data_IF_499429049409
#
_entry.id   IF_499429049409
#
_cell.length_a   1.000
_cell.length_b   1.000
_cell.length_c   1.000
_cell.angle_alpha   90.00
_cell.angle_beta   90.00
_cell.angle_gamma   90.00
#
_symmetry.space_group_name_H-M   'P 1'
#
loop_
_entity.id
_entity.type
_entity.pdbx_description
1 polymer ?
#
# COMPACT_ATOMS: atom_id res chain seq x y z
N UNK A 1 -28.83 19.48 64.69
CA UNK A 1 -29.59 19.25 63.94
C UNK A 1 -30.29 19.60 62.73
N UNK A 2 -29.15 20.43 62.09
CA UNK A 2 -29.45 20.72 60.72
C UNK A 2 -28.36 20.18 59.76
N UNK A 3 -27.91 18.93 59.57
CA UNK A 3 -26.66 19.26 58.16
C UNK A 3 -27.14 18.24 57.30
N UNK A 4 -28.42 17.73 57.34
CA UNK A 4 -29.25 16.78 56.81
C UNK A 4 -29.97 17.42 55.51
N UNK A 5 -30.84 18.36 56.06
CA UNK A 5 -31.27 18.73 55.41
C UNK A 5 -30.62 19.93 54.45
N UNK A 6 -29.70 20.49 54.56
CA UNK A 6 -28.39 21.56 54.00
C UNK A 6 -27.75 20.53 52.56
N UNK A 7 -27.84 19.07 52.50
CA UNK A 7 -26.90 18.43 51.94
C UNK A 7 -27.99 17.55 50.93
N UNK A 8 -28.99 17.29 51.70
CA UNK A 8 -30.43 17.36 50.77
C UNK A 8 -30.75 17.98 49.76
N UNK A 9 -30.90 19.33 50.07
CA UNK A 9 -31.43 20.47 49.60
C UNK A 9 -30.20 21.22 48.43
N UNK A 10 -28.96 20.90 48.73
CA UNK A 10 -27.60 21.17 47.81
C UNK A 10 -27.84 20.22 47.12
N UNK A 11 -27.96 18.53 47.33
CA UNK A 11 -28.50 17.71 46.12
C UNK A 11 -29.54 17.61 44.89
N UNK A 12 -30.35 18.44 45.58
CA UNK A 12 -31.90 18.67 44.92
C UNK A 12 -31.55 19.79 44.02
N UNK A 13 -30.82 20.67 44.00
CA UNK A 13 -30.73 22.08 43.64
C UNK A 13 -29.59 21.32 42.49
N UNK A 14 -28.92 20.80 42.25
CA UNK A 14 -27.81 20.51 41.53
C UNK A 14 -28.51 19.23 40.37
N UNK A 15 -29.40 18.98 41.35
CA UNK A 15 -29.80 17.50 40.19
C UNK A 15 -30.73 18.77 39.09
N UNK A 16 -31.62 19.62 39.42
CA UNK A 16 -32.33 20.40 39.21
C UNK A 16 -31.33 21.25 37.73
N UNK A 17 -30.52 21.47 38.35
CA UNK A 17 -29.44 22.49 37.20
C UNK A 17 -28.79 21.41 36.31
N UNK A 18 -28.64 20.11 36.44
CA UNK A 18 -28.10 19.24 35.77
C UNK A 18 -29.42 18.58 34.65
N UNK A 19 -30.63 18.88 34.96
CA UNK A 19 -31.27 18.55 34.36
C UNK A 19 -32.10 19.83 33.07
N UNK A 20 -31.97 20.87 34.08
CA UNK A 20 -31.99 22.32 32.86
C UNK A 20 -31.21 22.48 31.92
N UNK A 21 -29.77 21.69 32.39
CA UNK A 21 -29.12 21.73 31.04
C UNK A 21 -28.53 20.16 30.24
N UNK A 22 -29.00 19.78 30.35
CA UNK A 22 -29.50 18.52 29.80
C UNK A 22 -30.60 18.60 28.61
N UNK A 23 -31.87 19.18 29.36
CA UNK A 23 -33.30 18.95 28.50
C UNK A 23 -33.07 20.21 27.35
N UNK A 24 -32.65 19.43 26.38
CA UNK A 24 -32.88 20.37 24.88
C UNK A 24 -34.39 20.13 24.36
N UNK A 25 -34.88 21.07 24.80
CA UNK A 25 -36.31 21.64 25.06
C UNK A 25 -36.84 22.36 23.91
N UNK A 26 -36.20 21.48 22.28
CA UNK A 26 -36.20 21.75 21.15
C UNK A 26 -37.42 20.83 20.89
N UNK A 27 -38.48 21.97 20.64
CA UNK A 27 -40.08 20.95 20.50
C UNK A 27 -39.79 20.82 18.99
N UNK A 28 -39.06 19.66 18.75
CA UNK A 28 -39.61 19.10 17.37
C UNK A 28 -41.20 18.79 17.05
N UNK A 29 -41.55 20.41 16.27
CA UNK A 29 -42.71 20.22 15.45
C UNK A 29 -42.67 18.89 14.67
N UNK A 30 -44.26 18.01 15.56
CA UNK A 30 -44.63 17.02 15.06
C UNK A 30 -44.28 17.00 13.12
N UNK A 31 -43.79 16.30 12.58
CA UNK A 31 -44.57 15.90 10.50
C UNK A 31 -45.69 15.53 10.71
N UNK A 32 -46.07 16.36 10.56
CA UNK A 32 -47.85 15.92 9.87
C UNK A 32 -47.58 15.24 8.52
N UNK A 33 -47.98 14.34 8.83
CA UNK A 33 -48.14 13.15 7.57
C UNK A 33 -48.64 13.79 6.24
N UNK A 34 -47.53 14.38 5.34
CA UNK A 34 -47.56 14.60 4.18
C UNK A 34 -48.48 13.69 3.07
N UNK A 35 -49.46 13.33 2.78
CA UNK A 35 -49.98 12.19 1.47
C UNK A 35 -49.25 12.26 0.77
N UNK A 36 -49.09 10.69 0.47
CA UNK A 36 -48.54 10.24 -1.26
C UNK A 36 -47.63 11.71 -1.65
N UNK A 37 -46.29 11.38 -1.24
CA UNK A 37 -45.32 11.36 -2.52
C UNK A 37 -44.94 9.81 -3.51
N UNK A 38 -45.27 9.98 -4.61
CA UNK A 38 -45.46 8.75 -5.70
C UNK A 38 -44.09 8.25 -5.68
N UNK A 39 -43.70 6.76 -6.05
CA UNK A 39 -42.29 6.23 -5.70
C UNK A 39 -42.21 6.95 -7.10
N UNK A 40 -41.29 7.70 -7.49
CA UNK A 40 -40.36 8.84 -8.49
C UNK A 40 -39.78 7.37 -8.97
N UNK A 41 -39.92 7.00 -10.08
CA UNK A 41 -39.15 5.35 -10.74
C UNK A 41 -38.34 6.32 -11.43
N UNK A 42 -36.97 6.58 -10.69
CA UNK A 42 -35.88 7.13 -11.90
C UNK A 42 -35.75 6.04 -12.87
N UNK A 43 -36.13 6.19 -14.10
CA UNK A 43 -35.70 5.24 -15.31
C UNK A 43 -33.89 6.01 -15.31
N UNK A 44 -33.51 4.17 -14.92
CA UNK A 44 -31.18 5.10 -15.06
C UNK A 44 -31.41 4.40 -16.43
N UNK A 45 -30.99 5.35 -17.23
CA UNK A 45 -30.57 5.41 -18.39
C UNK A 45 -29.49 4.45 -18.53
N UNK A 46 -29.45 3.12 -19.44
CA UNK A 46 -28.41 2.45 -19.65
C UNK A 46 -27.31 3.41 -20.08
N UNK A 47 -27.52 4.25 -21.13
CA UNK A 47 -26.28 5.04 -21.55
C UNK A 47 -25.24 5.41 -20.68
N UNK A 48 -25.84 6.52 -19.71
CA UNK A 48 -25.25 7.41 -18.89
C UNK A 48 -24.49 5.99 -17.70
N UNK A 49 -25.37 4.84 -17.33
CA UNK A 49 -24.05 3.89 -16.79
C UNK A 49 -23.47 3.91 -17.37
N UNK A 50 -22.91 3.71 -18.74
CA UNK A 50 -22.17 3.02 -19.48
C UNK A 50 -20.92 4.05 -19.42
N UNK A 51 -21.34 5.23 -19.42
CA UNK A 51 -20.58 6.70 -19.62
C UNK A 51 -19.84 6.59 -18.59
N UNK A 52 -20.72 6.10 -17.22
CA UNK A 52 -20.23 6.35 -16.07
C UNK A 52 -18.94 5.53 -15.62
N UNK A 53 -19.34 4.44 -15.96
CA UNK A 53 -18.79 3.21 -16.24
C UNK A 53 -17.23 3.52 -16.69
N UNK A 54 -17.12 4.01 -17.66
CA UNK A 54 -16.05 3.94 -18.95
C UNK A 54 -15.54 5.22 -18.22
N UNK A 55 -15.58 6.05 -17.73
CA UNK A 55 -15.28 7.22 -17.11
C UNK A 55 -14.42 6.55 -15.75
N UNK A 56 -14.92 6.02 -14.49
CA UNK A 56 -14.39 5.15 -13.79
C UNK A 56 -13.58 4.36 -14.48
N UNK A 57 -13.82 3.51 -15.20
CA UNK A 57 -12.36 2.77 -15.86
C UNK A 57 -10.96 3.39 -16.42
N UNK A 58 -11.43 4.55 -17.12
CA UNK A 58 -10.52 5.62 -17.31
C UNK A 58 -9.84 6.78 -16.48
N UNK A 59 -10.08 6.56 -15.26
CA UNK A 59 -9.75 7.30 -14.02
C UNK A 59 -9.02 6.32 -13.22
N UNK A 60 -9.33 5.03 -12.48
CA UNK A 60 -8.65 3.86 -12.71
C UNK A 60 -7.39 3.66 -13.32
N UNK A 61 -7.36 3.35 -14.62
CA UNK A 61 -6.20 3.50 -15.24
C UNK A 61 -4.81 4.51 -15.62
N UNK A 62 -5.86 5.46 -15.27
CA UNK A 62 -5.06 6.69 -15.16
C UNK A 62 -4.11 6.82 -13.84
N UNK A 63 -4.95 6.69 -12.67
CA UNK A 63 -4.16 6.08 -11.65
C UNK A 63 -3.26 5.40 -11.30
N UNK A 64 -3.48 4.09 -11.92
CA UNK A 64 -2.43 2.69 -12.18
C UNK A 64 -1.19 3.50 -12.84
N UNK A 65 -0.98 4.25 -13.82
CA UNK A 65 -0.16 4.59 -14.96
C UNK A 65 0.43 5.59 -13.86
N UNK A 66 0.04 6.30 -13.18
CA UNK A 66 0.78 7.15 -12.06
C UNK A 66 1.36 6.60 -10.81
N UNK A 67 0.85 5.41 -10.74
CA UNK A 67 1.20 4.71 -9.50
C UNK A 67 2.18 3.88 -10.02
N UNK A 68 2.57 3.37 -11.04
CA UNK A 68 3.57 2.82 -11.68
C UNK A 68 4.83 3.88 -12.20
N UNK A 69 4.05 5.09 -12.69
CA UNK A 69 5.62 5.66 -12.57
C UNK A 69 6.25 6.38 -11.49
N UNK A 70 5.56 6.23 -10.57
CA UNK A 70 5.85 6.83 -9.25
C UNK A 70 6.96 5.56 -8.90
N UNK A 71 6.85 4.42 -8.67
CA UNK A 71 7.32 3.09 -8.28
C UNK A 71 8.44 3.10 -9.22
N UNK A 72 8.19 3.62 -10.20
CA UNK A 72 9.60 3.78 -11.33
C UNK A 72 10.52 4.47 -11.15
N UNK A 73 10.30 5.68 -10.28
CA UNK A 73 11.07 6.67 -10.09
C UNK A 73 11.70 6.52 -8.38
N UNK A 74 10.64 5.85 -7.98
CA UNK A 74 11.39 5.20 -6.67
C UNK A 74 12.23 4.31 -6.63
N UNK A 75 12.52 2.99 -7.49
CA UNK A 75 13.07 2.36 -7.80
C UNK A 75 14.44 2.53 -8.62
N UNK A 76 14.11 3.82 -9.52
CA UNK A 76 15.18 4.83 -10.32
C UNK A 76 16.03 5.58 -9.01
N UNK A 77 15.69 6.03 -7.88
CA UNK A 77 16.10 6.98 -6.90
C UNK A 77 17.20 5.86 -5.68
N UNK A 78 16.32 4.65 -5.99
CA UNK A 78 16.92 3.71 -4.96
C UNK A 78 18.31 2.77 -5.52
N UNK A 79 18.49 2.27 -6.60
CA UNK A 79 18.91 2.34 -7.71
C UNK A 79 20.50 3.23 -7.52
N UNK A 80 20.33 4.82 -8.12
CA UNK A 80 21.31 5.61 -7.83
C UNK A 80 21.56 5.61 -6.40
N UNK A 81 21.06 5.73 -5.27
CA UNK A 81 21.55 5.38 -4.07
C UNK A 81 22.31 4.73 -3.92
N UNK A 82 22.18 2.96 -4.35
CA UNK A 82 22.83 1.93 -4.25
C UNK A 82 24.36 1.98 -4.88
N UNK A 83 24.03 2.81 -5.96
CA UNK A 83 25.59 2.98 -6.92
C UNK A 83 26.66 4.15 -6.21
N UNK A 84 25.93 5.24 -5.66
CA UNK A 84 26.39 5.89 -4.56
C UNK A 84 27.44 4.89 -4.06
N UNK A 85 26.48 4.22 -2.61
CA UNK A 85 26.97 3.69 -1.79
C UNK A 85 28.41 3.05 -2.07
N UNK A 86 28.03 2.06 -3.95
CA UNK A 86 29.37 1.16 -3.94
C UNK A 86 30.36 1.94 -4.42
N UNK A 87 30.60 3.11 -5.17
CA UNK A 87 31.18 3.90 -5.47
C UNK A 87 32.06 4.50 -4.20
N UNK A 88 31.32 4.97 -2.87
CA UNK A 88 31.88 5.98 -1.50
C UNK A 88 32.69 4.64 -0.92
N UNK A 89 32.06 3.06 -0.66
CA UNK A 89 32.78 1.68 -0.59
C UNK A 89 34.17 1.85 -1.04
N UNK A 90 34.05 1.77 -2.55
CA UNK A 90 35.72 1.39 -3.32
C UNK A 90 36.38 2.77 -3.02
N UNK A 91 35.67 3.91 -2.87
CA UNK A 91 36.56 5.09 -2.60
C UNK A 91 37.01 4.99 -1.72
N UNK A 92 36.46 4.63 -0.22
CA UNK A 92 36.95 4.47 1.07
C UNK A 92 37.67 3.06 1.15
N UNK A 93 37.30 1.95 0.37
CA UNK A 93 39.01 0.91 0.29
C UNK A 93 40.17 1.13 -0.48
N UNK A 94 40.05 2.41 -1.35
CA UNK A 94 41.30 2.62 -2.08
C UNK A 94 41.77 3.59 -0.96
N UNK A 95 41.31 4.08 -0.40
CA UNK A 95 41.89 5.12 1.10
C UNK A 95 42.43 4.59 2.32
N UNK A 96 41.67 3.47 2.49
CA UNK A 96 42.17 2.81 2.96
C UNK A 96 44.06 1.27 2.80
N UNK A 97 43.95 1.09 1.49
CA UNK A 97 44.52 0.64 0.84
C UNK A 97 46.00 1.80 1.12
N UNK A 98 45.71 2.66 0.14
CA UNK A 98 47.00 3.99 0.15
C UNK A 98 47.48 4.21 1.64
N UNK A 99 46.47 4.27 3.01
CA UNK A 99 46.90 4.17 3.78
C UNK A 99 47.92 3.61 4.45
N UNK A 100 47.34 1.80 4.32
CA UNK A 100 48.15 0.77 4.67
C UNK A 100 49.64 0.69 3.78
N UNK A 101 49.73 0.94 2.59
CA UNK A 101 50.50 1.32 2.39
C UNK A 101 51.47 2.39 2.81
N UNK A 102 51.25 3.38 2.55
CA UNK A 102 52.15 4.49 3.23
C UNK A 102 52.35 4.56 4.65
N UNK A 103 52.27 3.71 5.65
CA UNK A 103 51.74 3.16 6.49
C UNK A 103 53.19 2.06 6.78
N UNK A 104 53.16 1.10 5.63
CA UNK A 104 54.56 0.15 5.94
C UNK A 104 55.39 0.82 5.05
N UNK A 105 55.49 1.98 4.18
CA UNK A 105 56.65 2.83 3.35
C UNK A 105 57.09 3.80 4.97
N UNK A 106 56.44 3.94 5.75
CA UNK A 106 56.84 5.26 6.65
C UNK A 106 57.73 3.64 7.79
N UNK A 107 57.15 2.71 7.98
CA UNK A 107 57.87 2.06 9.08
C UNK A 107 59.35 1.41 8.47
N UNK A 108 59.13 0.74 6.77
CA UNK A 108 60.52 0.70 6.65
C UNK A 108 61.37 1.56 6.50
N UNK A 109 61.14 2.77 5.93
CA UNK A 109 62.11 4.00 6.72
C UNK A 109 62.93 4.12 7.31
N UNK A 110 62.23 3.86 8.84
CA UNK A 110 61.90 4.15 10.34
C UNK A 110 63.24 2.85 10.28
N UNK A 111 62.87 1.59 10.07
CA UNK A 111 64.07 0.56 10.35
C UNK A 111 65.21 0.87 9.50
N UNK A 112 65.38 1.40 7.94
CA UNK A 112 66.48 1.47 7.69
C UNK A 112 67.30 2.90 8.12
N UNK A 113 66.89 4.16 8.73
CA UNK A 113 67.19 4.79 9.43
C UNK A 113 67.62 4.00 10.95
N UNK A 114 67.09 3.56 11.53
CA UNK A 114 67.39 2.47 12.59
C UNK A 114 68.40 1.66 12.24
N UNK A 115 69.00 0.92 11.21
CA UNK A 115 69.69 0.17 11.04
C UNK A 115 71.16 0.88 10.63
N UNK A 116 70.89 2.50 10.10
CA UNK A 116 72.13 2.90 9.64
C UNK A 116 72.63 3.73 10.84
N UNK A 117 71.83 3.84 11.85
CA UNK A 117 72.01 4.38 13.14
C UNK A 117 72.89 3.94 13.81
N UNK A 118 72.82 2.27 14.02
CA UNK A 118 73.44 1.32 14.58
C UNK A 118 74.63 0.72 14.18
N UNK A 119 74.81 0.97 12.79
CA UNK A 119 75.97 0.24 11.99
C UNK A 119 76.97 1.84 12.40
N UNK A 120 76.34 3.52 12.28
CA UNK A 120 76.85 4.27 12.54
C UNK A 120 77.78 4.41 13.93
N UNK A 121 76.83 3.84 14.62
CA UNK A 121 77.13 3.58 16.37
C UNK A 121 78.56 2.16 17.07
N UNK A 122 78.10 1.65 16.08
CA UNK A 122 79.18 0.48 16.35
C UNK A 122 80.57 0.74 15.37
N UNK A 123 80.52 1.21 14.33
CA UNK A 123 81.38 2.03 13.77
C UNK A 123 82.69 2.90 14.21
N UNK A 124 81.32 3.84 15.25
CA UNK A 124 81.93 5.08 16.05
C UNK A 124 82.91 3.87 17.20
N UNK A 125 81.92 3.08 17.84
CA UNK A 125 82.97 1.85 18.94
C UNK A 125 83.91 1.48 18.87
N UNK A 126 83.99 1.37 17.22
CA UNK A 126 85.43 0.14 16.54
C UNK A 126 86.60 1.54 16.90
N UNK A 127 85.99 2.66 16.27
CA UNK A 127 86.87 3.58 16.37
C UNK A 127 87.15 4.50 17.49
N UNK A 128 86.66 4.27 18.45
CA UNK A 128 87.03 4.17 19.19
C UNK A 128 87.66 4.07 20.32
N UNK A 129 87.80 2.29 20.25
CA UNK A 129 88.49 1.18 21.14
C UNK A 129 89.34 1.18 20.42
N UNK A 130 89.80 1.41 18.68
CA UNK A 130 91.50 1.24 18.11
C UNK A 130 91.83 3.07 19.03
N UNK A 131 91.42 3.61 18.95
CA UNK A 131 91.87 5.08 19.33
C UNK A 131 92.06 5.07 20.68
N UNK A 132 91.29 4.15 21.30
CA UNK A 132 91.86 3.76 23.12
C UNK A 132 92.71 3.17 22.88
N UNK A 133 92.97 1.96 22.21
CA UNK A 133 94.22 1.18 21.90
C UNK A 133 95.55 2.03 21.72
N UNK A 134 95.67 2.79 20.30
CA UNK A 134 96.56 3.67 20.24
C UNK A 134 96.83 5.22 21.18
N UNK A 135 95.77 5.30 21.97
CA UNK A 135 96.10 5.93 22.97
C UNK A 135 96.99 5.22 24.50
N UNK A 136 95.82 4.13 24.79
CA UNK A 136 96.99 3.10 25.88
C UNK A 136 98.39 3.11 24.77
N UNK A 137 98.58 2.25 24.05
CA UNK A 137 100.04 2.20 23.54
C UNK A 137 100.93 3.59 23.55
N UNK A 138 100.35 4.36 22.88
CA UNK A 138 101.29 6.02 22.38
C UNK A 138 101.00 5.95 24.62
N UNK A 139 100.54 6.18 25.67
CA UNK A 139 100.67 6.53 26.92
C UNK A 139 101.94 5.24 27.19
N UNK A 140 101.64 4.33 26.68
CA UNK A 140 102.58 3.57 27.47
C UNK A 140 104.33 3.48 26.88
N UNK A 141 104.19 4.56 25.77
CA UNK A 141 105.33 4.92 25.33
C UNK A 141 105.64 6.57 25.83
N UNK A 142 104.42 6.71 25.94
CA UNK A 142 104.54 8.14 26.55
C UNK A 142 104.58 8.40 28.74
N UNK A 143 104.37 7.54 29.37
CA UNK A 143 104.38 7.24 30.56
C UNK A 143 106.03 6.90 30.58
N UNK A 144 106.36 6.41 29.44
CA UNK A 144 108.16 5.85 29.29
C UNK A 144 108.64 7.15 29.37
N UNK A 145 107.78 8.64 28.32
CA UNK A 145 108.96 10.00 28.44
C UNK A 145 108.60 10.97 29.26
N UNK A 146 107.33 10.82 30.03
CA UNK A 146 106.90 11.99 30.32
C UNK A 146 105.68 12.14 31.76
N UNK A 147 105.52 11.48 32.98
CA UNK A 147 105.80 12.68 33.84
C UNK A 147 105.70 14.35 33.17
N UNK A 148 104.53 14.23 33.20
CA UNK A 148 103.70 15.60 32.95
C UNK A 148 103.02 15.64 32.06
N UNK A 149 101.94 16.53 31.68
CA UNK A 149 100.98 17.36 32.44
C UNK A 149 99.68 17.41 31.83
N UNK A 150 98.64 17.53 32.82
CA UNK A 150 97.00 18.16 32.11
C UNK A 150 96.68 17.80 30.31
N UNK A 151 95.39 17.39 29.95
CA UNK A 151 94.50 17.47 29.22
C UNK A 151 92.91 16.66 29.60
N UNK A 152 92.08 17.48 30.14
CA UNK A 152 90.54 17.00 30.44
C UNK A 152 89.43 18.28 29.89
N UNK A 153 89.05 18.79 28.96
CA UNK A 153 88.18 20.40 28.54
C UNK A 153 87.60 19.95 27.55
N UNK A 154 87.79 18.83 26.59
CA UNK A 154 86.81 19.04 24.82
C UNK A 154 86.20 17.92 24.81
N UNK A 155 85.81 17.01 25.71
CA UNK A 155 85.14 16.05 25.22
C UNK A 155 82.85 16.37 25.58
N UNK A 156 83.10 17.00 26.62
CA UNK A 156 81.87 17.24 27.08
C UNK A 156 80.52 17.74 26.31
N UNK A 157 80.77 19.23 25.93
CA UNK A 157 80.15 20.06 25.06
C UNK A 157 79.76 19.52 23.79
N UNK A 158 80.08 18.48 23.01
CA UNK A 158 79.70 17.76 21.76
C UNK A 158 78.50 16.88 21.94
N UNK A 159 78.14 16.14 23.50
CA UNK A 159 77.43 15.19 23.76
C UNK A 159 76.24 15.95 23.71
N UNK A 160 76.33 17.79 24.57
CA UNK A 160 75.11 18.25 24.73
C UNK A 160 73.97 18.72 23.53
N UNK A 161 75.02 19.04 22.70
CA UNK A 161 74.00 19.36 21.37
C UNK A 161 73.26 18.24 20.59
N UNK A 162 73.66 17.62 20.60
CA UNK A 162 73.64 16.03 20.07
C UNK A 162 71.78 15.66 20.09
N UNK A 163 71.59 15.83 22.00
CA UNK A 163 70.67 15.25 22.62
C UNK A 163 69.59 16.41 22.72
N UNK A 164 69.53 17.43 22.79
CA UNK A 164 68.78 18.67 22.16
C UNK A 164 68.05 18.49 20.97
N UNK A 165 68.89 17.99 19.80
CA UNK A 165 68.19 17.95 18.15
C UNK A 165 67.13 17.19 18.66
N UNK A 166 67.76 16.06 19.00
CA UNK A 166 66.97 14.26 18.81
C UNK A 166 65.88 14.75 19.45
N UNK A 167 65.62 15.05 20.95
CA UNK A 167 64.39 15.24 21.43
C UNK A 167 63.01 16.32 21.12
N UNK A 168 63.73 17.58 19.90
CA UNK A 168 63.05 18.26 19.45
C UNK A 168 62.16 17.51 17.97
N UNK A 169 62.86 16.59 17.15
CA UNK A 169 62.42 16.21 16.18
C UNK A 169 61.17 14.53 16.44
N UNK A 170 61.38 14.10 17.74
CA UNK A 170 60.29 13.34 19.03
C UNK A 170 59.53 13.80 18.98
N UNK A 171 59.15 14.85 19.64
CA UNK A 171 57.83 15.82 19.74
C UNK A 171 57.39 15.96 19.07
N UNK A 172 58.01 16.33 17.58
CA UNK A 172 56.74 16.62 16.72
C UNK A 172 56.68 15.51 15.61
N UNK A 173 57.07 14.34 15.75
CA UNK A 173 56.72 13.12 15.01
C UNK A 173 55.29 12.96 16.26
N UNK A 174 55.20 12.64 17.59
CA UNK A 174 54.32 12.40 18.33
C UNK A 174 52.99 13.38 17.78
N UNK A 175 52.98 14.48 17.98
CA UNK A 175 52.17 15.02 18.04
C UNK A 175 51.53 15.00 16.16
N UNK A 176 52.32 15.03 15.05
CA UNK A 176 51.49 14.65 13.91
C UNK A 176 51.04 12.92 13.88
N UNK A 177 51.06 12.29 14.65
CA UNK A 177 50.27 11.13 14.88
C UNK A 177 49.58 11.20 15.98
N UNK A 178 49.18 11.84 16.78
CA UNK A 178 48.13 11.62 17.51
C UNK A 178 47.24 12.50 17.40
N UNK A 179 47.42 13.47 16.05
CA UNK A 179 46.48 14.49 14.93
C UNK A 179 45.83 12.81 14.23
N UNK A 180 47.12 12.20 13.46
CA UNK A 180 46.29 11.48 12.50
C UNK A 180 45.19 10.16 12.82
N UNK A 181 45.53 10.27 14.13
CA UNK A 181 45.04 8.90 14.99
C UNK A 181 43.39 9.43 15.15
N UNK A 182 43.29 10.94 15.86
CA UNK A 182 42.12 11.19 16.11
C UNK A 182 41.24 11.71 14.87
N UNK A 183 41.61 11.99 13.87
CA UNK A 183 40.95 11.64 12.78
C UNK A 183 40.82 11.19 11.88
N UNK A 184 41.57 9.93 11.97
CA UNK A 184 40.88 8.65 11.59
C UNK A 184 39.85 7.81 12.51
N UNK A 185 39.62 8.06 13.78
CA UNK A 185 39.12 7.68 15.05
C UNK A 185 37.52 8.22 14.69
N UNK A 186 37.63 9.47 14.20
CA UNK A 186 36.39 10.10 14.06
C UNK A 186 36.07 9.88 12.99
N UNK A 187 36.47 9.23 11.84
CA UNK A 187 36.38 9.07 10.12
C UNK A 187 35.74 7.90 10.34
N UNK A 188 35.94 7.21 11.16
CA UNK A 188 35.29 5.82 11.04
C UNK A 188 33.76 5.42 11.86
N UNK A 189 34.04 6.61 13.15
CA UNK A 189 32.56 6.62 13.81
C UNK A 189 31.60 7.16 12.86
N UNK A 190 32.09 7.82 12.23
CA UNK A 190 30.57 9.16 11.39
C UNK A 190 30.52 7.70 10.51
N UNK A 191 31.68 6.61 9.78
CA UNK A 191 31.17 6.04 8.28
C UNK A 191 30.21 4.66 9.45
N UNK A 192 30.52 4.45 10.58
CA UNK A 192 29.61 3.20 10.85
C UNK A 192 28.37 3.97 11.48
N UNK A 193 28.36 5.15 11.95
CA UNK A 193 26.73 5.62 12.24
C UNK A 193 25.75 6.47 10.80
N UNK A 194 26.44 6.50 10.08
CA UNK A 194 26.04 6.91 8.66
C UNK A 194 25.27 5.49 7.95
N UNK A 195 26.15 4.34 8.34
CA UNK A 195 26.22 2.75 7.95
C UNK A 195 24.98 2.14 8.71
N UNK A 196 24.77 2.85 10.28
CA UNK A 196 23.84 2.11 10.73
C UNK A 196 22.42 2.73 10.67
N UNK A 197 22.88 4.31 10.33
CA UNK A 197 20.95 5.20 10.04
C UNK A 197 20.24 4.48 9.11
N UNK A 198 21.14 4.34 7.67
CA UNK A 198 21.24 3.84 6.05
C UNK A 198 20.30 2.28 6.80
N UNK A 199 20.77 1.97 7.49
CA UNK A 199 20.39 0.27 7.98
C UNK A 199 18.91 0.16 8.22
N UNK A 200 18.90 1.33 9.36
CA UNK A 200 17.29 1.45 10.23
C UNK A 200 16.98 2.34 9.07
N UNK A 201 16.98 3.01 8.40
CA UNK A 201 15.73 3.46 7.22
C UNK A 201 15.64 2.88 6.23
N UNK A 202 16.21 1.39 5.72
CA UNK A 202 15.98 0.06 4.89
C UNK A 202 14.61 -0.56 5.58
N UNK A 203 15.43 -0.73 6.98
CA UNK A 203 14.10 -1.87 7.57
C UNK A 203 12.92 -1.41 7.89
N UNK A 204 12.94 0.20 7.87
CA UNK A 204 11.21 1.05 8.38
C UNK A 204 10.69 0.89 6.97
N UNK A 205 11.52 1.55 5.67
CA UNK A 205 10.85 1.35 4.72
C UNK A 205 10.42 -0.32 4.07
N UNK A 206 10.65 -0.95 4.33
CA UNK A 206 10.67 -2.41 4.04
C UNK A 206 9.12 -2.62 4.69
N UNK A 207 9.21 -2.54 6.29
CA UNK A 207 8.50 -2.66 6.75
C UNK A 207 6.87 -2.19 6.84
N UNK A 208 7.12 -0.64 6.08
CA UNK A 208 6.17 0.33 5.60
C UNK A 208 5.30 0.05 4.31
N UNK A 209 6.37 -0.72 3.76
CA UNK A 209 6.09 -1.04 2.21
C UNK A 209 5.16 -2.91 2.32
N UNK A 210 5.79 -3.40 3.22
CA UNK A 210 4.60 -4.50 3.96
C UNK A 210 3.46 -4.44 4.29
N UNK A 211 3.24 -3.03 5.26
CA UNK A 211 2.19 -2.91 5.93
C UNK A 211 0.74 -2.51 4.62
N UNK A 212 1.70 -1.87 3.82
CA UNK A 212 1.22 -1.09 2.88
C UNK A 212 0.36 -2.41 1.51
N UNK A 213 0.68 -3.12 1.66
CA UNK A 213 0.74 -4.40 0.69
C UNK A 213 -0.79 -5.07 1.19
N UNK A 214 -0.34 -5.34 2.62
CA UNK A 214 -1.39 -5.91 3.40
C UNK A 214 -2.80 -5.17 3.67
N UNK A 215 -2.18 -3.96 3.65
CA UNK A 215 -4.04 -3.40 3.46
C UNK A 215 -4.12 -3.43 2.25
N UNK A 216 -3.82 -2.93 1.11
CA UNK A 216 -3.73 -3.44 -0.05
C UNK A 216 -4.88 -4.34 -0.49
N UNK A 217 -4.28 -5.73 0.26
CA UNK A 217 -4.49 -7.21 0.30
C UNK A 217 -5.97 -7.21 0.49
N UNK A 218 -5.28 -6.63 2.18
CA UNK A 218 -7.41 -6.72 2.91
C UNK A 218 -8.48 -5.98 2.41
N UNK A 219 -8.38 -4.68 1.53
CA UNK A 219 -9.19 -3.73 1.19
C UNK A 219 -9.46 -4.65 -0.19
N UNK A 220 -8.91 -5.24 -1.03
CA UNK A 220 -9.11 -5.84 -2.05
C UNK A 220 -10.29 -7.00 -2.03
N UNK A 221 -9.59 -7.86 -1.10
CA UNK A 221 -10.18 -8.86 -0.45
C UNK A 221 -11.56 -8.26 0.11
N UNK A 222 -11.66 -7.76 0.84
CA UNK A 222 -13.27 -7.52 1.14
C UNK A 222 -13.78 -5.85 0.23
N UNK A 223 -13.35 -6.04 -0.72
CA UNK A 223 -14.14 -5.21 -1.90
C UNK A 223 -14.42 -6.75 -2.56
N UNK A 224 -13.67 -7.75 -3.15
CA UNK A 224 -14.91 -8.48 -3.63
C UNK A 224 -15.28 -9.89 -3.08
N UNK A 225 -15.34 -9.58 -1.76
CA UNK A 225 -16.37 -10.05 -0.75
C UNK A 225 -17.86 -9.71 -1.20
N UNK A 226 -17.98 -8.01 -0.94
CA UNK A 226 -19.05 -7.05 -1.12
C UNK A 226 -19.37 -7.24 -2.33
N UNK A 227 -18.88 -7.53 -3.28
CA UNK A 227 -18.99 -7.52 -4.56
C UNK A 227 -19.72 -8.96 -5.26
N UNK A 228 -18.85 -10.16 -4.59
CA UNK A 228 -19.48 -11.35 -4.73
C UNK A 228 -21.12 -11.03 -3.86
N UNK A 229 -21.19 -11.00 -2.56
CA UNK A 229 -22.23 -11.17 -1.96
C UNK A 229 -23.62 -10.20 -2.51
N UNK A 230 -23.04 -8.86 -3.66
CA UNK A 230 -23.84 -8.30 -4.62
C UNK A 230 -24.27 -9.04 -5.82
N UNK A 231 -23.30 -9.78 -6.45
CA UNK A 231 -23.72 -10.39 -7.20
C UNK A 231 -24.82 -11.63 -7.27
N UNK A 232 -24.91 -12.07 -5.74
CA UNK A 232 -25.27 -13.39 -5.55
C UNK A 232 -27.26 -12.72 -5.23
N UNK A 233 -26.97 -11.64 -4.21
CA UNK A 233 -28.36 -11.05 -4.14
C UNK A 233 -28.93 -10.77 -5.06
N UNK A 234 -28.19 -9.81 -6.17
CA UNK A 234 -29.16 -9.56 -7.66
C UNK A 234 -29.52 -10.89 -8.31
N UNK A 235 -28.62 -12.04 -8.33
CA UNK A 235 -29.04 -12.67 -9.15
C UNK A 235 -30.14 -13.60 -8.55
N UNK A 236 -30.45 -13.31 -7.17
CA UNK A 236 -32.07 -14.61 -5.90
C UNK A 236 -33.04 -13.45 -6.66
N UNK A 237 -32.69 -11.85 -6.53
CA UNK A 237 -34.12 -10.85 -6.68
C UNK A 237 -34.20 -11.09 -8.36
N UNK A 238 -33.44 -11.19 -9.14
CA UNK A 238 -34.02 -11.52 -10.53
C UNK A 238 -34.65 -13.05 -10.70
N UNK A 239 -34.07 -14.03 -10.29
CA UNK A 239 -35.07 -15.32 -9.79
C UNK A 239 -36.47 -15.12 -8.95
N UNK A 240 -36.46 -14.34 -7.97
CA UNK A 240 -38.17 -13.95 -7.59
C UNK A 240 -38.57 -13.52 -8.73
N UNK A 241 -38.04 -12.51 -8.99
CA UNK A 241 -38.87 -11.76 -10.12
C UNK A 241 -39.23 -12.08 -11.12
N UNK A 242 -38.57 -13.02 -11.61
CA UNK A 242 -38.82 -13.79 -12.92
C UNK A 242 -40.28 -14.23 -12.48
N UNK A 243 -39.84 -15.30 -11.64
CA UNK A 243 -40.97 -16.17 -10.89
C UNK A 243 -41.97 -15.75 -10.58
N UNK A 244 -42.65 -14.71 -9.91
CA UNK A 244 -43.37 -13.23 -10.24
C UNK A 244 -43.93 -13.02 -11.12
N UNK A 245 -43.34 -12.65 -12.21
CA UNK A 245 -43.80 -12.29 -13.39
C UNK A 245 -44.24 -13.52 -14.16
N UNK A 246 -44.14 -14.52 -14.03
CA UNK A 246 -43.94 -16.17 -14.53
C UNK A 246 -45.95 -16.40 -14.12
N UNK A 247 -45.55 -15.99 -12.57
CA UNK A 247 -46.98 -16.73 -11.66
C UNK A 247 -48.47 -15.65 -12.50
N UNK A 248 -47.98 -14.04 -12.65
CA UNK A 248 -48.97 -13.56 -12.36
C UNK A 248 -49.32 -13.35 -13.96
N UNK A 249 -48.47 -13.84 -14.87
CA UNK A 249 -49.08 -14.21 -16.70
C UNK A 249 -49.80 -15.17 -16.16
N UNK A 250 -49.63 -16.34 -15.75
CA UNK A 250 -50.51 -17.42 -15.55
C UNK A 250 -52.24 -16.89 -14.89
N UNK A 251 -51.77 -16.13 -14.24
CA UNK A 251 -53.24 -15.77 -13.75
C UNK A 251 -53.75 -14.60 -14.48
N UNK A 252 -53.05 -14.26 -15.12
CA UNK A 252 -53.91 -12.99 -16.29
C UNK A 252 -54.35 -14.13 -17.64
N UNK A 253 -53.21 -14.99 -17.83
CA UNK A 253 -53.62 -16.16 -18.69
C UNK A 253 -55.23 -17.13 -18.57
N UNK A 254 -55.48 -17.53 -17.22
CA UNK A 254 -56.38 -18.06 -16.45
C UNK A 254 -58.08 -17.00 -16.87
N UNK A 255 -57.35 -15.48 -16.66
CA UNK A 255 -58.71 -14.61 -16.42
C UNK A 255 -59.12 -14.94 -17.90
N UNK A 256 -58.16 -14.43 -18.72
CA UNK A 256 -58.11 -14.46 -20.71
C UNK A 256 -58.94 -15.66 -21.06
N UNK A 257 -58.38 -16.75 -20.63
CA UNK A 257 -59.49 -18.03 -20.95
C UNK A 257 -60.90 -18.24 -20.46
N UNK A 258 -60.79 -17.87 -19.18
CA UNK A 258 -62.24 -17.55 -18.65
C UNK A 258 -63.37 -16.48 -19.50
N UNK A 259 -62.57 -15.47 -19.59
CA UNK A 259 -63.13 -14.68 -20.39
C UNK A 259 -63.84 -15.09 -22.00
N UNK A 260 -62.92 -16.08 -22.79
CA UNK A 260 -63.14 -16.35 -23.77
C UNK A 260 -63.91 -17.40 -23.69
N UNK A 261 -63.78 -18.44 -22.83
CA UNK A 261 -64.58 -19.80 -22.91
C UNK A 261 -66.20 -19.15 -22.18
N UNK A 262 -66.42 -17.95 -21.47
CA UNK A 262 -67.78 -17.66 -21.49
C UNK A 262 -68.87 -16.90 -22.62
N UNK A 263 -67.64 -16.70 -23.63
CA UNK A 263 -68.62 -16.24 -25.34
C UNK A 263 -67.85 -17.11 -26.05
N UNK A 264 -67.77 -18.64 -25.45
CA UNK A 264 -67.49 -19.93 -26.80
C UNK A 264 -68.73 -20.71 -26.91
N UNK A 265 -69.27 -20.56 -28.08
CA UNK A 265 -70.31 -21.34 -28.40
C UNK A 265 -69.89 -22.30 -28.64
N UNK A 266 -70.43 -23.60 -27.68
CA UNK A 266 -70.28 -24.93 -27.85
C UNK A 266 -71.14 -25.56 -28.26
N UNK A 267 -71.10 -27.05 -29.15
CA UNK A 267 -72.07 -27.54 -29.75
C UNK A 267 -71.45 -29.31 -29.11
N UNK A 268 -72.28 -29.99 -28.42
CA UNK A 268 -72.15 -31.38 -27.98
C UNK A 268 -71.23 -32.30 -28.42
N UNK A 269 -70.22 -32.12 -29.63
CA UNK A 269 -69.33 -32.72 -30.39
C UNK A 269 -67.96 -32.30 -30.04
N UNK A 270 -68.01 -30.92 -29.29
CA UNK A 270 -67.05 -30.94 -28.87
C UNK A 270 -66.36 -30.51 -27.92
N UNK A 271 -66.89 -31.81 -26.75
CA UNK A 271 -66.61 -32.32 -25.39
C UNK A 271 -65.42 -32.93 -25.67
N UNK A 272 -64.42 -32.46 -24.71
CA UNK A 272 -62.64 -32.89 -24.36
C UNK A 272 -61.93 -32.80 -25.69
N UNK A 273 -62.26 -31.90 -27.12
CA UNK A 273 -61.46 -31.30 -27.73
C UNK A 273 -60.78 -29.43 -27.03
N UNK A 274 -60.06 -29.73 -27.65
CA UNK A 274 -59.22 -28.22 -27.38
C UNK A 274 -58.56 -27.46 -28.42
N UNK A 275 -58.40 -26.14 -28.32
CA UNK A 275 -57.68 -25.22 -29.26
C UNK A 275 -56.94 -24.38 -28.60
N UNK A 276 -55.32 -24.11 -29.38
CA UNK A 276 -54.09 -23.95 -28.62
C UNK A 276 -54.29 -22.15 -29.52
N UNK A 277 -54.70 -21.06 -29.43
CA UNK A 277 -54.36 -19.72 -29.86
C UNK A 277 -53.09 -19.13 -29.55
N UNK A 278 -53.01 -18.12 -30.36
CA UNK A 278 -51.84 -17.40 -29.49
C UNK A 278 -52.40 -16.23 -29.93
N UNK A 279 -52.42 -15.25 -28.98
CA UNK A 279 -52.99 -14.04 -28.90
C UNK A 279 -51.97 -12.36 -29.40
N UNK A 280 -52.17 -12.16 -29.86
CA UNK A 280 -51.42 -10.50 -30.02
C UNK A 280 -52.08 -9.43 -29.33
N UNK A 281 -51.48 -8.71 -28.00
CA UNK A 281 -52.36 -7.46 -27.76
C UNK A 281 -51.96 -6.20 -27.30
N UNK A 282 -52.45 -5.28 -27.47
CA UNK A 282 -51.76 -3.91 -27.08
C UNK A 282 -50.66 -3.95 -25.75
N UNK A 283 -50.35 -2.88 -25.61
CA UNK A 283 -49.62 -2.67 -23.74
C UNK A 283 -51.42 -2.44 -23.16
N UNK A 284 -52.39 -1.68 -23.64
CA UNK A 284 -53.87 -1.53 -22.92
C UNK A 284 -54.88 -2.84 -23.25
N UNK A 285 -53.87 -3.78 -23.55
CA UNK A 285 -54.74 -4.84 -23.75
C UNK A 285 -55.95 -5.08 -24.36
N UNK A 286 -55.87 -4.31 -26.02
CA UNK A 286 -56.64 -4.18 -26.86
C UNK A 286 -56.11 -5.27 -27.37
N UNK A 287 -57.36 -6.41 -28.20
CA UNK A 287 -56.34 -7.33 -29.37
C UNK A 287 -56.07 -7.10 -30.89
N UNK A 288 -55.02 -7.39 -31.27
CA UNK A 288 -54.78 -7.18 -32.27
C UNK A 288 -54.72 -7.70 -33.11
N UNK A 289 -54.43 -9.17 -32.84
CA UNK A 289 -54.75 -10.54 -33.66
C UNK A 289 -54.48 -11.77 -32.60
N UNK A 290 -55.01 -13.04 -33.57
CA UNK A 290 -55.31 -13.95 -33.15
C UNK A 290 -55.53 -15.13 -34.02
N UNK A 291 -54.43 -16.09 -33.98
CA UNK A 291 -53.72 -17.01 -34.17
C UNK A 291 -53.59 -18.40 -33.95
N UNK A 292 -54.47 -19.73 -34.91
CA UNK A 292 -54.29 -21.05 -34.19
C UNK A 292 -53.18 -21.29 -34.27
N UNK A 293 -52.60 -21.65 -33.60
CA UNK A 293 -51.57 -22.96 -32.99
C UNK A 293 -51.41 -24.44 -33.46
N UNK A 294 -52.43 -25.17 -32.50
CA UNK A 294 -53.32 -26.63 -32.73
C UNK A 294 -55.06 -26.65 -32.12
N UNK A 295 -54.59 -27.56 -32.40
CA UNK A 295 -56.53 -28.34 -31.94
C UNK A 295 -57.46 -28.23 -33.14
N UNK A 296 -58.67 -28.66 -32.74
CA UNK A 296 -60.05 -28.88 -33.45
C UNK A 296 -60.58 -27.58 -34.48
N UNK A 297 -60.43 -28.11 -35.50
CA UNK A 297 -61.04 -26.43 -36.52
C UNK A 297 -61.72 -26.17 -36.08
N UNK A 298 -63.13 -26.74 -35.07
CA UNK A 298 -64.30 -26.26 -34.86
C UNK A 298 -64.44 -25.49 -34.16
N UNK A 299 -63.29 -25.73 -33.57
CA UNK A 299 -63.01 -25.46 -32.06
C UNK A 299 -62.49 -24.17 -31.99
N UNK A 300 -61.60 -24.09 -33.05
CA UNK A 300 -60.51 -23.09 -32.93
C UNK A 300 -61.22 -21.64 -33.66
N UNK A 301 -61.64 -22.33 -34.87
CA UNK A 301 -62.90 -21.21 -35.56
C UNK A 301 -64.28 -20.41 -34.31
N UNK A 302 -64.61 -21.30 -33.35
CA UNK A 302 -65.63 -20.63 -32.19
C UNK A 302 -64.91 -19.70 -31.42
N UNK A 303 -63.42 -20.52 -30.65
CA UNK A 303 -62.43 -19.99 -29.63
C UNK A 303 -62.10 -18.05 -30.69
N UNK A 304 -61.66 -18.17 -31.83
CA UNK A 304 -61.88 -16.78 -32.80
C UNK A 304 -62.38 -15.75 -32.82
N UNK A 305 -63.97 -16.43 -32.77
CA UNK A 305 -64.36 -15.58 -32.97
C UNK A 305 -65.13 -14.83 -31.33
N UNK A 306 -64.97 -16.12 -30.25
CA UNK A 306 -65.12 -15.51 -28.76
C UNK A 306 -63.94 -14.74 -28.28
N UNK A 307 -62.81 -14.93 -29.08
CA UNK A 307 -61.69 -14.03 -28.60
C UNK A 307 -62.07 -12.48 -29.18
N UNK A 308 -62.15 -12.40 -30.37
CA UNK A 308 -62.80 -11.47 -31.38
C UNK A 308 -63.74 -10.06 -30.13
N UNK A 309 -64.70 -10.94 -29.83
CA UNK A 309 -65.29 -10.04 -29.24
C UNK A 309 -65.49 -9.91 -28.08
N UNK A 310 -64.53 -10.55 -26.70
CA UNK A 310 -63.86 -10.24 -25.99
C UNK A 310 -63.81 -8.71 -26.35
N UNK A 311 -62.67 -8.31 -27.33
CA UNK A 311 -62.10 -7.29 -28.14
C UNK A 311 -60.67 -6.58 -27.03
N UNK A 312 -61.24 -6.37 -25.50
CA UNK A 312 -60.32 -5.66 -24.53
C UNK A 312 -59.86 -6.97 -23.60
N UNK A 313 -58.85 -6.99 -23.21
CA UNK A 313 -58.35 -7.76 -22.25
C UNK A 313 -57.98 -6.91 -20.93
N UNK A 314 -57.98 -7.30 -19.36
CA UNK A 314 -57.53 -6.67 -18.64
C UNK A 314 -55.79 -6.42 -18.69
N UNK A 315 -55.41 -5.80 -18.43
CA UNK A 315 -53.81 -5.65 -18.14
C UNK A 315 -53.01 -5.42 -16.91
N UNK A 316 -51.76 -5.90 -16.41
CA UNK A 316 -51.18 -5.25 -15.21
C UNK A 316 -50.63 -3.71 -15.49
N UNK A 317 -50.37 -3.04 -14.59
CA UNK A 317 -49.50 -1.89 -14.93
C UNK A 317 -48.22 -2.13 -14.99
N UNK A 318 -47.69 -3.60 -14.49
CA UNK A 318 -46.11 -4.20 -14.93
C UNK A 318 -45.59 -4.20 -16.03
N UNK A 319 -44.47 -3.57 -16.21
CA UNK A 319 -44.38 -3.64 -18.25
C UNK A 319 -43.16 -5.12 -18.48
N UNK A 320 -43.13 -5.73 -17.21
CA UNK A 320 -42.34 -6.91 -17.75
C UNK A 320 -43.76 -7.66 -17.74
N UNK A 321 -44.44 -7.97 -17.23
CA UNK A 321 -45.86 -8.71 -17.28
C UNK A 321 -46.25 -8.22 -18.24
N UNK A 322 -47.07 -7.16 -18.56
CA UNK A 322 -47.40 -6.58 -19.97
C UNK A 322 -46.75 -7.12 -21.42
N UNK A 323 -45.05 -7.78 -21.19
CA UNK A 323 -44.67 -7.55 -22.07
C UNK A 323 -44.50 -9.07 -22.61
N UNK A 324 -44.90 -9.93 -21.65
CA UNK A 324 -45.11 -11.75 -21.87
C UNK A 324 -46.58 -11.67 -22.58
N UNK A 325 -47.39 -10.60 -22.02
CA UNK A 325 -48.65 -10.81 -22.14
C UNK A 325 -49.33 -10.36 -23.35
N UNK A 326 -48.22 -9.68 -23.93
CA UNK A 326 -48.69 -9.16 -25.58
C UNK A 326 -48.57 -10.06 -26.33
N UNK A 327 -48.22 -11.61 -26.31
CA UNK A 327 -47.79 -12.22 -27.01
C UNK A 327 -47.82 -13.46 -26.35
N UNK A 328 -49.49 -14.12 -26.06
CA UNK A 328 -49.67 -15.27 -24.68
C UNK A 328 -50.42 -15.94 -25.76
N UNK A 329 -49.46 -17.66 -25.61
CA UNK A 329 -50.26 -18.56 -25.94
C UNK A 329 -50.76 -18.96 -25.44
N UNK A 330 -52.46 -19.41 -24.72
CA UNK A 330 -53.83 -20.05 -24.72
C UNK A 330 -54.35 -21.15 -25.12
N UNK A 331 -54.68 -22.27 -24.31
CA UNK A 331 -55.76 -23.31 -24.27
C UNK A 331 -56.90 -23.45 -24.19
N UNK A 332 -57.79 -23.30 -25.39
CA UNK A 332 -59.36 -23.12 -24.62
C UNK A 332 -59.86 -23.94 -25.27
N UNK A 333 -60.54 -24.86 -24.02
CA UNK A 333 -61.37 -25.99 -24.07
C UNK A 333 -62.75 -25.64 -23.37
N UNK A 334 -64.01 -25.93 -24.11
CA UNK A 334 -65.02 -25.69 -23.84
C UNK A 334 -65.25 -26.33 -22.41
N UNK A 335 -66.21 -25.69 -21.87
CA UNK A 335 -66.52 -25.92 -20.06
C UNK A 335 -67.35 -27.43 -20.14
#
# INVERSE_FOLDING_TARGET
MVPALAISGGLHVLLVIVLLWGADFTSDAKPTPKAGRSIEATVIDPAVVNAQAQKIRAQRDQAKREEAERLKRLEQQAKRLEQQREQEEQRLREVKRKKLEAERQAREEQKRIAEEQAKAKEQARLAKQQAEQAERERQRKLEQQRKAELAAEKAEKARQEKLAAERKAEAERQRKLEAKRKAEEQALKEAEQARKEAEQARKEAERRAEEAKRQQQEQEAALNDLFSGLESEASQRQSARGQFVDDEVARYGAIFTQMIQQRLIVDDGLSGQECVVNMRLSPTGLLLNVEQKAGNSRLCRATKTAVASVSQFPMPDDGDIIAKLRDIELTVRPN
#
